data_IF_375184855188
#
_entry.id   IF_375184855188
#
_cell.length_a   1.000
_cell.length_b   1.000
_cell.length_c   1.000
_cell.angle_alpha   90.00
_cell.angle_beta   90.00
_cell.angle_gamma   90.00
#
_symmetry.space_group_name_H-M   'P 1'
#
loop_
_entity.id
_entity.type
_entity.pdbx_description
1 polymer ?
#
# COMPACT_ATOMS: atom_id res chain seq x y z
N UNK A 1 5.39 -0.79 11.95
CA UNK A 1 7.13 0.12 11.02
C UNK A 1 6.39 -0.41 9.65
N UNK A 2 7.13 0.28 9.05
CA UNK A 2 7.13 -0.04 7.66
C UNK A 2 8.46 0.28 6.90
N UNK A 3 8.36 -0.92 5.99
CA UNK A 3 10.21 -1.04 5.76
C UNK A 3 9.77 -1.35 3.86
N UNK A 4 10.47 0.05 3.46
CA UNK A 4 10.46 -0.29 2.06
C UNK A 4 11.67 -0.92 1.36
N UNK A 5 12.42 -1.20 0.97
CA UNK A 5 13.68 -1.37 -0.12
C UNK A 5 13.13 -1.90 -1.80
N UNK A 6 13.99 -0.44 -2.07
CA UNK A 6 14.01 -0.92 -3.63
C UNK A 6 14.65 -0.05 -4.54
N UNK A 7 15.11 -0.44 -5.39
CA UNK A 7 15.97 0.65 -6.51
C UNK A 7 14.86 1.38 -7.37
N UNK A 8 14.83 2.96 -7.23
CA UNK A 8 13.80 3.18 -8.34
C UNK A 8 14.01 3.93 -9.43
N UNK A 9 13.84 3.39 -10.46
CA UNK A 9 14.53 3.80 -11.66
C UNK A 9 13.15 5.40 -11.72
N UNK A 10 13.74 6.77 -12.39
CA UNK A 10 13.12 7.63 -12.94
C UNK A 10 13.13 7.38 -14.25
N UNK A 11 12.52 8.07 -15.04
CA UNK A 11 12.40 8.71 -16.64
C UNK A 11 12.02 9.77 -16.39
N UNK A 12 13.59 10.78 -16.52
CA UNK A 12 13.93 12.17 -16.37
C UNK A 12 13.86 12.40 -17.72
N UNK A 13 13.26 13.87 -18.38
CA UNK A 13 13.82 14.32 -19.46
C UNK A 13 12.44 14.61 -20.54
N UNK A 14 12.49 15.68 -21.45
CA UNK A 14 11.56 15.67 -22.41
C UNK A 14 11.68 14.43 -23.66
N UNK A 15 10.29 13.51 -24.22
CA UNK A 15 10.44 13.22 -25.23
C UNK A 15 10.77 14.09 -26.55
N UNK A 16 10.09 15.13 -27.02
CA UNK A 16 10.44 15.93 -27.82
C UNK A 16 12.05 16.77 -28.15
N UNK A 17 12.72 16.23 -27.02
CA UNK A 17 13.73 17.27 -26.97
C UNK A 17 14.94 16.02 -26.99
N UNK A 18 14.31 14.66 -26.93
CA UNK A 18 15.03 13.60 -27.20
C UNK A 18 16.03 13.46 -25.60
N UNK A 19 16.12 13.89 -24.64
CA UNK A 19 17.07 13.48 -23.39
C UNK A 19 16.46 12.90 -22.09
N UNK A 20 15.60 12.04 -22.67
CA UNK A 20 15.15 11.11 -21.75
C UNK A 20 16.61 10.04 -21.23
N UNK A 21 16.78 10.01 -19.99
CA UNK A 21 17.46 9.47 -19.12
C UNK A 21 16.96 9.00 -17.63
N UNK A 22 17.61 7.45 -18.13
CA UNK A 22 17.49 6.63 -16.81
C UNK A 22 17.86 7.10 -15.59
N UNK A 23 17.53 7.19 -14.87
CA UNK A 23 18.18 7.46 -12.93
C UNK A 23 18.07 6.87 -11.85
N UNK A 24 18.85 5.60 -11.79
CA UNK A 24 18.97 4.99 -10.92
C UNK A 24 18.96 5.33 -9.39
N UNK A 25 17.98 5.27 -8.34
CA UNK A 25 18.33 5.98 -6.94
C UNK A 25 18.25 4.52 -5.52
N UNK A 26 19.10 4.66 -4.71
CA UNK A 26 19.31 3.58 -3.75
C UNK A 26 17.92 4.10 -3.08
N UNK A 27 16.34 3.99 -3.14
CA UNK A 27 15.48 4.57 -2.63
C UNK A 27 15.12 3.79 -1.06
N UNK A 28 15.86 3.48 0.11
CA UNK A 28 16.08 2.40 1.41
C UNK A 28 15.38 3.64 2.07
N UNK A 29 13.98 3.58 2.91
CA UNK A 29 14.01 4.69 3.95
C UNK A 29 12.83 3.51 4.89
N UNK A 30 12.83 3.58 5.73
CA UNK A 30 12.05 3.39 7.00
C UNK A 30 11.11 4.67 7.40
N UNK A 31 9.76 4.08 7.61
CA UNK A 31 8.72 4.63 8.24
C UNK A 31 7.91 4.42 8.98
N UNK A 32 7.08 5.66 9.51
CA UNK A 32 6.24 5.19 11.17
C UNK A 32 5.25 6.56 10.78
N UNK A 33 4.07 5.76 10.95
CA UNK A 33 2.68 6.47 11.17
C UNK A 33 1.44 5.91 11.51
N UNK A 34 0.31 6.65 11.99
CA UNK A 34 -0.57 6.05 12.19
C UNK A 34 -1.56 5.59 11.33
N UNK A 35 -2.46 4.63 11.54
CA UNK A 35 -3.29 4.23 10.50
C UNK A 35 -4.53 3.96 10.75
N UNK A 36 -5.53 4.72 10.25
CA UNK A 36 -6.92 3.91 10.62
C UNK A 36 -7.53 2.91 9.67
N UNK A 37 -7.92 2.02 10.08
CA UNK A 37 -8.31 0.98 9.49
C UNK A 37 -9.99 0.48 9.56
N UNK A 38 -10.83 0.38 8.58
CA UNK A 38 -12.62 0.11 8.84
C UNK A 38 -12.77 -1.27 8.17
N UNK A 39 -13.50 -1.83 8.25
CA UNK A 39 -13.71 -2.80 8.30
C UNK A 39 -15.48 -3.12 7.88
N UNK A 40 -15.98 -3.44 6.49
CA UNK A 40 -17.70 -3.66 6.74
C UNK A 40 -17.91 -4.70 6.14
N UNK A 41 -18.57 -5.70 7.05
CA UNK A 41 -19.72 -6.75 6.54
C UNK A 41 -20.49 -6.80 5.77
N UNK A 42 -20.12 -7.31 4.41
CA UNK A 42 -21.21 -7.29 3.37
C UNK A 42 -22.55 -8.76 3.19
N UNK A 43 -21.81 -9.91 3.53
CA UNK A 43 -22.63 -10.90 3.46
C UNK A 43 -21.45 -12.09 4.69
N UNK A 44 -22.62 -13.37 5.10
CA UNK A 44 -22.20 -14.21 5.70
C UNK A 44 -23.15 -15.03 5.45
N UNK A 45 -22.59 -16.78 5.03
CA UNK A 45 -23.70 -17.78 4.57
C UNK A 45 -22.63 -18.68 5.48
N UNK A 46 -23.29 -19.52 6.43
CA UNK A 46 -22.80 -20.45 7.24
C UNK A 46 -21.24 -20.12 7.53
N UNK A 47 -20.96 -21.20 7.27
CA UNK A 47 -19.25 -20.69 7.31
C UNK A 47 -18.50 -19.37 6.56
N UNK A 48 -19.09 -19.01 5.44
CA UNK A 48 -17.98 -17.97 4.52
C UNK A 48 -18.69 -16.61 5.13
N UNK A 49 -17.82 -15.76 5.20
CA UNK A 49 -18.27 -14.45 5.14
C UNK A 49 -17.57 -13.61 3.93
N UNK A 50 -17.82 -12.73 3.52
CA UNK A 50 -17.46 -11.42 2.94
C UNK A 50 -17.36 -10.16 3.16
N UNK A 51 -16.51 -9.66 3.86
CA UNK A 51 -16.23 -7.81 3.79
C UNK A 51 -15.39 -7.35 2.90
N UNK A 52 -15.94 -5.86 3.14
CA UNK A 52 -15.22 -4.80 2.73
C UNK A 52 -13.93 -4.42 3.42
N UNK A 53 -12.10 -4.23 3.05
CA UNK A 53 -11.69 -3.44 3.89
C UNK A 53 -11.05 -2.72 3.55
N UNK A 54 -11.04 -1.38 4.29
CA UNK A 54 -10.34 0.29 3.99
C UNK A 54 -9.43 0.12 5.38
N UNK A 55 -7.95 1.38 4.46
CA UNK A 55 -7.37 1.54 5.72
C UNK A 55 -7.14 3.14 5.18
N UNK A 56 -6.49 3.98 5.54
CA UNK A 56 -5.92 5.16 5.30
C UNK A 56 -4.71 5.28 6.22
N UNK A 57 -3.46 5.62 6.46
CA UNK A 57 -2.46 6.05 7.08
C UNK A 57 -1.51 7.13 6.54
N UNK A 58 -1.02 7.58 7.20
CA UNK A 58 0.57 8.93 7.04
C UNK A 58 1.47 7.96 8.08
N UNK A 59 2.52 7.59 6.74
CA UNK A 59 3.84 7.06 6.62
C UNK A 59 4.67 8.73 6.49
N UNK A 60 5.73 8.62 7.42
CA UNK A 60 6.76 9.27 8.00
C UNK A 60 8.76 8.66 7.74
N UNK A 61 9.17 8.96 6.81
CA UNK A 61 9.93 8.19 6.47
C UNK A 61 11.22 8.71 7.43
N UNK A 62 12.36 8.39 7.16
CA UNK A 62 13.63 8.65 7.79
C UNK A 62 14.18 9.70 6.95
N UNK A 63 14.06 9.49 6.03
CA UNK A 63 14.89 10.09 4.94
C UNK A 63 13.52 10.93 3.58
N UNK A 64 13.92 11.59 2.70
CA UNK A 64 13.57 11.83 1.78
C UNK A 64 13.37 10.22 0.46
N UNK A 65 11.47 9.99 0.82
CA UNK A 65 11.30 8.70 0.09
C UNK A 65 9.92 8.48 -1.37
N UNK A 66 10.60 8.51 -2.36
CA UNK A 66 12.00 8.19 -2.87
C UNK A 66 12.86 9.31 -2.93
N UNK A 67 13.77 9.00 -3.51
CA UNK A 67 15.13 9.77 -3.48
C UNK A 67 14.67 11.21 -4.49
N UNK A 68 14.50 12.51 -3.93
CA UNK A 68 14.05 13.68 -4.09
C UNK A 68 12.86 13.96 -4.15
N UNK A 69 12.27 13.14 -3.38
CA UNK A 69 10.30 13.64 -3.13
C UNK A 69 10.53 13.74 -1.49
N UNK A 70 9.25 13.65 -1.10
CA UNK A 70 9.16 14.19 0.16
C UNK A 70 9.13 13.40 1.32
N UNK A 71 9.47 13.35 2.50
CA UNK A 71 9.58 12.76 3.66
C UNK A 71 8.41 11.63 4.39
N UNK A 72 7.15 12.77 3.82
CA UNK A 72 5.84 11.90 4.03
C UNK A 72 4.79 11.72 3.03
N UNK A 73 3.78 10.79 3.16
CA UNK A 73 3.48 10.07 2.08
C UNK A 73 1.70 10.01 2.88
N UNK A 74 0.83 10.00 2.44
CA UNK A 74 -0.22 8.74 2.89
C UNK A 74 -0.92 7.79 2.43
N UNK A 75 -1.18 6.87 2.05
CA UNK A 75 -1.57 5.35 2.09
C UNK A 75 -2.77 5.04 2.27
N UNK A 76 -3.54 5.14 1.14
CA UNK A 76 -4.53 4.06 1.07
C UNK A 76 -4.91 2.78 0.84
N UNK A 77 -5.47 1.81 1.39
CA UNK A 77 -5.62 0.46 0.61
C UNK A 77 -7.62 0.09 0.97
N UNK A 78 -7.75 -0.62 -0.04
CA UNK A 78 -8.96 -1.34 -0.03
C UNK A 78 -9.21 -2.53 -0.99
N UNK A 79 -9.74 -3.17 -0.55
CA UNK A 79 -10.44 -4.48 -0.95
C UNK A 79 -11.13 -5.50 -0.53
N UNK A 80 -11.72 -5.98 -1.16
CA UNK A 80 -12.57 -7.25 -0.71
C UNK A 80 -11.61 -8.49 0.21
N UNK A 81 -12.64 -8.91 1.79
CA UNK A 81 -11.71 -10.09 1.76
C UNK A 81 -12.96 -11.14 1.63
N UNK A 82 -12.70 -12.46 1.76
CA UNK A 82 -13.58 -13.86 1.70
C UNK A 82 -13.13 -14.60 2.72
N UNK A 83 -13.48 -14.45 3.82
CA UNK A 83 -13.06 -15.58 4.92
C UNK A 83 -14.01 -16.91 4.95
N UNK A 84 -13.60 -18.24 5.43
CA UNK A 84 -14.05 -19.15 5.42
C UNK A 84 -13.69 -19.71 7.41
N UNK A 85 -14.78 -20.02 8.10
CA UNK A 85 -14.51 -20.54 9.16
C UNK A 85 -14.14 -22.03 9.34
N UNK A 86 -13.04 -22.11 10.20
CA UNK A 86 -12.79 -23.19 9.77
C UNK A 86 -13.07 -24.42 11.32
N UNK A 87 -13.71 -23.37 12.14
CA UNK A 87 -13.90 -23.68 13.29
C UNK A 87 -14.49 -22.62 14.30
N UNK A 88 -15.09 -22.62 15.68
CA UNK A 88 -15.81 -21.38 16.41
C UNK A 88 -14.08 -20.87 16.91
N UNK A 89 -12.83 -20.99 16.61
CA UNK A 89 -11.73 -20.10 17.32
C UNK A 89 -10.88 -19.88 15.66
N UNK A 90 -11.06 -20.35 14.84
CA UNK A 90 -10.16 -20.14 13.47
C UNK A 90 -10.86 -20.19 12.28
N UNK A 91 -10.15 -19.15 11.69
CA UNK A 91 -10.67 -18.72 9.98
C UNK A 91 -8.92 -18.53 9.19
N UNK A 92 -9.46 -18.66 8.01
CA UNK A 92 -8.83 -18.85 7.02
C UNK A 92 -9.38 -17.33 5.90
N UNK A 93 -8.71 -16.58 5.65
CA UNK A 93 -9.19 -15.47 4.86
C UNK A 93 -8.17 -15.35 3.43
N UNK A 94 -9.15 -14.93 2.44
CA UNK A 94 -8.67 -14.48 1.21
C UNK A 94 -8.45 -13.14 0.87
N UNK A 95 -7.83 -12.28 0.31
CA UNK A 95 -7.96 -11.05 0.33
C UNK A 95 -7.35 -10.37 -0.78
N UNK A 96 -8.01 -9.61 -1.48
CA UNK A 96 -7.61 -9.13 -2.69
C UNK A 96 -7.48 -7.59 -2.39
N UNK A 97 -6.60 -6.54 -2.23
CA UNK A 97 -6.00 -5.21 -2.33
C UNK A 97 -5.63 -4.34 -2.98
N UNK A 98 -5.96 -3.29 -3.09
CA UNK A 98 -5.26 -2.08 -3.62
C UNK A 98 -5.23 -1.71 -2.91
N UNK A 99 -3.56 -0.43 -3.34
CA UNK A 99 -2.98 0.13 -2.46
C UNK A 99 -2.95 1.22 -3.60
N UNK A 100 -2.74 2.78 -2.91
CA UNK A 100 -2.56 3.97 -3.48
C UNK A 100 -1.40 5.09 -2.79
N UNK A 101 -0.68 5.14 -2.92
CA UNK A 101 0.29 6.30 -1.99
C UNK A 101 0.68 7.51 -2.99
N UNK A 102 0.66 8.82 -1.70
CA UNK A 102 0.55 9.95 -2.56
C UNK A 102 1.21 10.75 -1.19
N UNK A 103 1.98 11.78 -1.95
CA UNK A 103 1.39 12.96 -0.96
C UNK A 103 0.79 14.25 -0.85
N UNK A 104 0.10 14.44 -1.82
CA UNK A 104 -0.96 15.44 -2.31
C UNK A 104 -0.78 16.69 -2.24
N UNK A 105 1.08 17.14 -3.07
CA UNK A 105 1.48 17.79 -3.55
C UNK A 105 1.66 17.64 -4.88
N UNK A 106 0.03 17.38 -5.54
CA UNK A 106 -0.46 17.66 -7.04
C UNK A 106 0.40 17.04 -8.25
N UNK A 107 0.38 17.47 -9.17
CA UNK A 107 1.77 16.90 -10.44
C UNK A 107 3.20 17.62 -10.26
N UNK A 108 3.35 17.57 -8.62
CA UNK A 108 5.18 18.11 -8.41
C UNK A 108 5.87 17.38 -8.74
N UNK A 109 6.96 16.71 -9.35
CA UNK A 109 8.16 15.91 -9.08
C UNK A 109 8.29 15.28 -7.60
N UNK A 110 8.74 16.07 -6.81
CA UNK A 110 8.18 15.97 -5.68
C UNK A 110 6.86 15.03 -5.01
N UNK A 111 5.86 14.61 -5.48
CA UNK A 111 5.15 13.89 -5.60
C UNK A 111 5.05 12.00 -5.82
N UNK A 112 5.30 11.30 -5.35
CA UNK A 112 5.61 10.32 -5.64
C UNK A 112 4.53 9.22 -5.54
N UNK A 113 3.80 9.25 -6.88
CA UNK A 113 2.47 8.28 -7.13
C UNK A 113 2.67 6.80 -7.13
N UNK A 114 2.53 5.67 -6.13
CA UNK A 114 2.36 4.68 -6.20
C UNK A 114 0.91 3.83 -6.35
N UNK A 115 0.85 3.31 -7.30
CA UNK A 115 -0.19 2.03 -7.29
C UNK A 115 0.20 0.77 -7.30
N UNK A 116 -0.68 0.08 -6.54
CA UNK A 116 -0.44 -1.59 -6.29
C UNK A 116 -1.39 -2.75 -6.20
N UNK A 117 -1.89 -3.60 -6.97
CA UNK A 117 -2.67 -4.42 -6.53
C UNK A 117 -1.79 -6.16 -5.92
N UNK A 118 -2.28 -6.43 -4.84
CA UNK A 118 -1.85 -7.31 -4.29
C UNK A 118 -2.89 -8.31 -3.92
N UNK A 119 -2.91 -9.61 -3.93
CA UNK A 119 -3.46 -11.20 -3.42
C UNK A 119 -2.97 -11.70 -2.05
N UNK A 120 -4.01 -11.98 -1.30
CA UNK A 120 -3.36 -12.66 0.20
C UNK A 120 -4.29 -13.67 0.60
N UNK A 121 -3.63 -14.15 1.87
CA UNK A 121 -3.90 -15.69 2.38
C UNK A 121 -3.41 -15.02 3.76
N UNK A 122 -4.95 -15.52 4.73
CA UNK A 122 -4.54 -15.05 6.11
C UNK A 122 -5.22 -16.15 6.69
N UNK A 123 -4.35 -16.53 8.13
CA UNK A 123 -4.97 -17.49 8.89
C UNK A 123 -4.93 -16.70 10.50
N UNK A 124 -5.96 -17.17 11.53
CA UNK A 124 -6.09 -16.35 12.49
C UNK A 124 -7.08 -17.05 13.28
N UNK A 125 -6.79 -17.15 14.21
CA UNK A 125 -7.31 -17.90 15.08
C UNK A 125 -6.07 -18.01 16.18
N UNK A 126 -6.76 -18.75 17.98
CA UNK A 126 -5.82 -19.03 19.26
C UNK A 126 -5.72 -20.63 19.59
N UNK A 127 -4.58 -21.18 19.41
CA UNK A 127 -4.22 -22.58 19.95
C UNK A 127 -4.53 -23.04 21.36
#
# INVERSE_FOLDING_TARGET
MSRARGTISYRTGSLEAGTLIDKSYDSTASGVGPVLAARVGLARSGNVSASLDGSAGVLLYDRDFPAGASRYEFMFRYGPTLSYRLNDRQDLSVILRGMHVSNGQGLNPHNPEYNAIGFGVQFSGVF
#
